data_IF_963807622574
#
_entry.id   IF_963807622574
#
_cell.length_a   1.000
_cell.length_b   1.000
_cell.length_c   1.000
_cell.angle_alpha   90.00
_cell.angle_beta   90.00
_cell.angle_gamma   90.00
#
_symmetry.space_group_name_H-M   'P 1'
#
loop_
_entity.id
_entity.type
_entity.pdbx_description
1 polymer ?
#
# COMPACT_ATOMS: atom_id res chain seq x y z
N UNK A 1 -0.19 10.30 -15.39
CA UNK A 1 -0.06 11.30 -14.62
C UNK A 1 -0.08 11.26 -13.48
N UNK A 2 0.29 11.14 -12.35
CA UNK A 2 -0.20 10.25 -11.27
C UNK A 2 -0.32 11.13 -10.59
N UNK A 3 -1.15 10.87 -9.26
CA UNK A 3 -1.27 12.38 -8.14
C UNK A 3 -0.31 12.72 -7.58
N UNK A 4 0.66 11.79 -7.02
CA UNK A 4 2.47 12.51 -6.87
C UNK A 4 2.89 13.49 -7.75
N UNK A 5 2.63 13.02 -9.25
CA UNK A 5 3.35 14.51 -10.04
C UNK A 5 2.29 15.26 -9.83
N UNK A 6 1.15 15.06 -9.60
CA UNK A 6 0.27 16.61 -9.35
C UNK A 6 0.59 17.41 -8.21
N UNK A 7 0.37 16.39 -7.18
CA UNK A 7 0.92 16.98 -5.86
C UNK A 7 2.49 17.56 -5.67
N UNK A 8 3.50 17.05 -6.28
CA UNK A 8 5.00 17.51 -6.80
C UNK A 8 4.76 18.83 -7.50
N UNK A 9 3.49 18.56 -8.74
CA UNK A 9 4.09 20.31 -9.40
C UNK A 9 3.24 20.87 -8.52
N UNK A 10 2.16 21.15 -7.85
CA UNK A 10 1.30 21.82 -6.76
C UNK A 10 2.39 22.53 -5.95
N UNK A 11 3.21 21.55 -5.35
CA UNK A 11 4.31 21.68 -4.19
C UNK A 11 4.77 22.79 -4.99
N UNK A 12 5.91 22.29 -6.24
CA UNK A 12 6.87 23.15 -6.89
C UNK A 12 6.35 24.23 -7.10
N UNK A 13 5.33 24.81 -7.60
CA UNK A 13 4.76 26.04 -7.31
C UNK A 13 4.40 26.47 -6.41
N UNK A 14 3.81 26.19 -5.17
CA UNK A 14 3.54 26.87 -4.39
C UNK A 14 5.22 27.25 -3.72
N UNK A 15 5.87 26.14 -3.87
CA UNK A 15 7.50 26.75 -3.31
C UNK A 15 7.78 27.79 -3.62
N UNK A 16 7.83 28.06 -5.29
CA UNK A 16 8.21 28.65 -5.75
C UNK A 16 7.67 30.36 -5.82
N UNK A 17 6.59 29.88 -5.65
CA UNK A 17 5.50 31.14 -4.91
C UNK A 17 6.31 31.81 -3.63
N UNK A 18 6.49 30.75 -2.54
CA UNK A 18 6.71 31.50 -1.58
C UNK A 18 8.65 31.05 -1.53
N UNK A 19 9.38 31.05 -2.43
CA UNK A 19 10.48 31.44 -2.78
C UNK A 19 10.34 32.65 -2.91
N UNK A 20 9.86 33.03 -4.41
CA UNK A 20 9.20 34.56 -4.76
C UNK A 20 8.99 35.66 -3.96
N UNK A 21 8.32 35.66 -2.63
CA UNK A 21 7.79 36.09 -1.89
C UNK A 21 8.86 36.63 -1.04
N UNK A 22 9.87 35.33 -0.52
CA UNK A 22 10.84 35.53 0.41
C UNK A 22 12.12 36.33 -0.04
N UNK A 23 12.17 36.45 -1.47
CA UNK A 23 13.02 37.33 -2.47
C UNK A 23 12.63 38.63 -2.41
N UNK A 24 11.35 39.01 -2.60
CA UNK A 24 10.83 40.13 -2.41
C UNK A 24 11.21 41.26 -0.82
N UNK A 25 10.81 40.03 -0.32
CA UNK A 25 11.08 40.40 1.57
C UNK A 25 12.23 40.56 1.80
N UNK A 26 13.23 39.86 1.39
CA UNK A 26 14.33 39.98 1.59
C UNK A 26 14.83 41.59 0.97
N UNK A 27 14.57 41.92 -0.49
CA UNK A 27 14.89 43.32 -1.13
C UNK A 27 14.05 44.22 -0.43
N UNK A 28 12.96 44.17 0.20
CA UNK A 28 12.27 45.23 1.37
C UNK A 28 13.47 45.51 2.56
N UNK A 29 13.93 44.12 3.23
CA UNK A 29 14.73 44.07 4.13
C UNK A 29 16.18 44.77 4.06
N UNK A 30 16.94 44.57 2.42
CA UNK A 30 17.81 45.66 2.34
C UNK A 30 18.02 47.17 2.51
N UNK A 31 16.31 47.78 1.68
CA UNK A 31 15.88 48.99 1.53
C UNK A 31 15.93 49.17 3.17
N UNK A 32 14.84 48.89 3.92
CA UNK A 32 14.96 49.06 4.95
C UNK A 32 16.31 49.10 5.83
N UNK A 33 17.52 48.41 6.08
CA UNK A 33 18.76 48.17 6.92
C UNK A 33 19.30 49.40 6.32
N UNK A 34 19.55 49.57 4.34
CA UNK A 34 19.88 50.46 4.52
C UNK A 34 19.32 52.42 4.81
N UNK A 35 18.17 52.71 4.77
CA UNK A 35 17.60 53.34 5.16
C UNK A 35 17.70 53.37 6.83
N UNK A 36 18.09 52.53 7.84
CA UNK A 36 18.29 52.28 9.28
C UNK A 36 19.66 53.59 9.42
N UNK A 37 20.48 52.50 8.18
CA UNK A 37 22.18 52.99 8.56
C UNK A 37 22.39 54.51 7.85
N UNK A 38 21.08 54.96 7.22
CA UNK A 38 21.15 56.14 6.90
C UNK A 38 20.08 57.35 7.81
N UNK A 39 19.50 57.03 8.51
CA UNK A 39 19.14 57.66 9.65
C UNK A 39 19.83 57.10 10.80
N UNK A 40 20.68 56.36 11.30
CA UNK A 40 21.80 56.82 12.35
C UNK A 40 22.93 57.60 11.97
N UNK A 41 23.52 57.58 10.33
CA UNK A 41 23.85 58.37 10.31
C UNK A 41 24.02 59.69 10.66
N UNK A 42 22.41 60.50 10.17
CA UNK A 42 22.10 61.83 10.46
C UNK A 42 21.76 62.45 12.02
N UNK A 43 21.50 61.22 12.65
CA UNK A 43 21.38 61.17 14.29
C UNK A 43 19.73 61.07 14.58
N UNK A 44 19.36 60.91 13.25
CA UNK A 44 17.40 60.87 13.65
C UNK A 44 17.17 59.63 14.08
N UNK A 45 17.16 59.55 15.55
CA UNK A 45 16.81 58.33 16.51
C UNK A 45 15.75 57.76 16.56
N UNK A 46 14.93 58.74 17.08
CA UNK A 46 13.18 58.65 16.78
C UNK A 46 12.96 57.67 15.39
N UNK A 47 12.99 58.51 14.58
CA UNK A 47 12.65 57.59 13.42
C UNK A 47 13.42 56.22 13.06
N UNK A 48 14.62 56.04 13.53
CA UNK A 48 15.34 54.72 13.25
C UNK A 48 14.70 53.96 14.41
N UNK A 49 14.30 54.22 15.66
CA UNK A 49 13.48 53.33 16.46
C UNK A 49 11.85 52.28 15.72
N UNK A 50 11.66 53.38 14.87
CA UNK A 50 10.37 52.80 14.25
C UNK A 50 10.56 52.14 13.48
N UNK A 51 11.85 52.04 12.63
CA UNK A 51 12.61 51.52 11.27
C UNK A 51 12.88 50.19 12.09
N UNK A 52 13.64 50.13 13.36
CA UNK A 52 13.96 48.71 13.82
C UNK A 52 12.66 47.71 13.90
N UNK A 53 11.70 48.22 14.28
CA UNK A 53 10.27 47.16 14.53
C UNK A 53 10.01 46.67 13.32
N UNK A 54 10.17 47.44 12.13
CA UNK A 54 9.25 46.90 10.58
C UNK A 54 10.32 45.92 10.41
N UNK A 55 12.12 45.92 10.74
CA UNK A 55 12.95 45.61 10.50
C UNK A 55 12.69 44.00 11.20
N UNK A 56 12.38 44.04 12.34
CA UNK A 56 12.17 42.86 13.52
C UNK A 56 11.16 42.34 13.06
N UNK A 57 9.83 42.92 12.35
CA UNK A 57 8.78 42.11 11.68
C UNK A 57 9.12 41.75 10.76
N UNK A 58 10.10 42.13 9.59
CA UNK A 58 10.11 41.16 8.51
C UNK A 58 11.40 40.00 8.27
N UNK A 59 12.14 40.32 9.48
CA UNK A 59 12.71 39.01 9.57
C UNK A 59 11.75 37.99 10.35
N UNK A 60 11.17 38.24 11.24
CA UNK A 60 10.24 37.24 11.77
C UNK A 60 9.15 36.45 11.04
N UNK A 61 8.64 37.47 9.77
CA UNK A 61 8.53 36.89 9.38
C UNK A 61 9.25 35.94 8.69
N UNK A 62 10.06 36.15 7.80
CA UNK A 62 11.08 35.12 6.81
C UNK A 62 11.53 34.15 7.82
N UNK A 63 11.86 34.11 9.10
CA UNK A 63 12.47 32.88 9.65
C UNK A 63 11.30 32.04 9.88
N UNK A 64 10.32 32.42 10.13
CA UNK A 64 8.43 31.49 9.98
C UNK A 64 8.07 30.97 8.62
N UNK A 65 8.42 31.74 7.62
CA UNK A 65 8.03 31.27 6.63
C UNK A 65 8.94 29.99 6.15
N UNK A 66 10.47 30.09 6.23
CA UNK A 66 10.99 29.79 5.77
C UNK A 66 11.30 28.05 7.03
N UNK A 67 10.80 28.07 8.60
CA UNK A 67 10.14 27.26 9.20
C UNK A 67 9.29 26.52 8.69
N UNK A 68 8.31 26.70 8.55
CA UNK A 68 7.08 26.49 8.61
C UNK A 68 7.03 25.33 6.98
N UNK A 69 7.41 26.04 6.01
CA UNK A 69 7.80 25.32 4.74
C UNK A 69 8.92 24.33 4.63
N UNK A 70 9.55 24.18 5.69
CA UNK A 70 10.29 23.28 5.90
C UNK A 70 9.64 22.09 6.91
N UNK A 71 8.88 22.44 7.70
CA UNK A 71 8.10 21.76 8.77
C UNK A 71 7.12 20.92 7.85
N UNK A 72 6.37 21.49 6.99
CA UNK A 72 5.32 21.35 6.15
C UNK A 72 6.02 20.24 4.94
N UNK A 73 7.29 20.26 4.26
CA UNK A 73 7.78 19.33 3.26
C UNK A 73 8.37 18.46 4.49
N UNK A 74 8.50 18.81 5.32
CA UNK A 74 8.87 17.00 5.99
C UNK A 74 8.65 16.28 6.91
N UNK A 75 7.42 16.84 7.14
CA UNK A 75 5.77 16.50 6.98
C UNK A 75 5.37 15.49 6.61
N UNK A 76 5.11 16.06 5.29
CA UNK A 76 4.55 15.38 4.39
C UNK A 76 5.44 14.27 3.50
N UNK A 77 6.78 14.32 3.05
CA UNK A 77 7.74 13.67 2.95
C UNK A 77 7.31 12.36 4.23
N UNK A 78 7.74 12.82 5.07
CA UNK A 78 7.21 11.64 6.49
C UNK A 78 5.97 10.67 5.99
N UNK A 79 4.75 11.63 6.14
CA UNK A 79 3.52 11.09 5.54
C UNK A 79 3.68 9.88 4.33
N UNK A 80 3.97 10.38 3.65
CA UNK A 80 4.44 9.68 2.12
C UNK A 80 5.11 8.44 2.30
N UNK A 81 6.03 8.42 3.01
CA UNK A 81 7.14 7.61 3.15
C UNK A 81 6.27 6.29 4.00
N UNK A 82 5.64 7.07 5.19
CA UNK A 82 4.93 6.15 5.83
C UNK A 82 4.17 5.25 5.41
N UNK A 83 3.22 5.82 4.41
CA UNK A 83 2.33 5.44 3.32
C UNK A 83 2.57 4.18 2.45
N UNK A 84 3.77 4.48 1.65
CA UNK A 84 4.79 3.78 1.02
C UNK A 84 5.18 2.45 1.96
N UNK A 85 5.83 2.89 3.34
CA UNK A 85 6.12 1.47 4.14
C UNK A 85 4.93 0.77 4.37
N UNK A 86 3.81 1.02 4.66
CA UNK A 86 2.32 0.18 5.03
C UNK A 86 2.08 0.32 3.94
N UNK A 87 1.67 0.15 2.54
CA UNK A 87 1.63 -0.59 1.58
C UNK A 87 2.65 -1.53 1.13
N UNK A 88 3.79 -1.35 1.45
CA UNK A 88 4.58 -2.67 1.41
C UNK A 88 4.63 -3.12 2.42
N UNK A 89 4.49 -3.05 3.45
CA UNK A 89 4.25 -4.28 4.29
C UNK A 89 3.22 -5.44 3.86
N UNK A 90 2.23 -4.56 3.76
CA UNK A 90 0.80 -5.13 3.36
C UNK A 90 1.09 -6.00 2.16
N UNK A 91 1.62 -5.23 0.81
CA UNK A 91 1.46 -6.33 -0.26
C UNK A 91 2.32 -7.86 -0.16
N UNK A 92 3.67 -6.99 1.09
CA UNK A 92 4.35 -9.13 1.62
C UNK A 92 3.59 -9.41 2.33
N UNK A 93 2.63 -8.88 2.91
CA UNK A 93 1.70 -10.07 3.88
C UNK A 93 0.57 -10.47 3.03
N UNK A 94 0.31 -10.17 1.60
CA UNK A 94 -0.44 -11.10 1.25
C UNK A 94 0.12 -11.72 0.60
N UNK A 95 1.28 -11.78 -0.26
CA UNK A 95 1.94 -12.12 -0.98
C UNK A 95 2.34 -13.55 -0.29
N UNK A 96 2.80 -13.71 1.02
CA UNK A 96 2.62 -14.58 1.63
C UNK A 96 1.45 -15.30 1.53
N UNK A 97 0.21 -14.90 2.24
CA UNK A 97 -0.93 -15.59 2.14
C UNK A 97 -1.55 -16.67 0.97
N UNK A 98 -1.57 -15.50 -0.21
CA UNK A 98 -0.93 -15.99 -1.90
C UNK A 98 -0.33 -17.37 -2.13
N UNK A 99 0.78 -16.99 -1.78
CA UNK A 99 2.05 -18.47 -1.95
C UNK A 99 1.25 -19.54 -1.03
N UNK A 100 1.08 -19.06 0.29
CA UNK A 100 0.68 -20.21 0.94
C UNK A 100 -1.07 -21.02 0.46
N UNK A 101 -1.92 -19.96 -0.17
CA UNK A 101 -2.86 -20.78 -0.62
C UNK A 101 -2.37 -21.36 -1.59
N UNK A 102 -1.56 -20.98 -2.90
CA UNK A 102 -1.11 -21.71 -3.96
C UNK A 102 -0.23 -23.23 -3.46
N UNK A 103 0.07 -23.29 -2.44
CA UNK A 103 1.07 -24.51 -1.97
C UNK A 103 -0.33 -25.45 -1.41
N UNK A 104 -1.14 -25.06 -0.81
CA UNK A 104 -2.23 -25.91 -0.04
C UNK A 104 -2.96 -26.45 -1.37
N UNK A 105 -3.52 -25.54 -2.25
CA UNK A 105 -3.75 -25.65 -3.84
C UNK A 105 -3.02 -27.28 -4.64
N UNK A 106 -2.21 -26.81 -4.02
CA UNK A 106 -1.08 -27.77 -5.35
C UNK A 106 -1.39 -29.18 -4.26
N UNK A 107 -1.33 -29.01 -2.66
CA UNK A 107 -0.87 -30.10 -2.02
C UNK A 107 -2.08 -30.95 -1.90
N UNK A 108 -3.75 -30.12 -2.33
CA UNK A 108 -4.82 -31.05 -2.86
C UNK A 108 -5.45 -31.90 -3.73
N UNK A 109 -4.60 -31.37 -4.71
CA UNK A 109 -3.96 -32.25 -6.41
C UNK A 109 -3.32 -33.32 -5.59
N UNK A 110 -2.04 -32.49 -5.24
CA UNK A 110 -0.76 -34.15 -4.91
C UNK A 110 -1.91 -35.11 -3.82
N UNK A 111 -2.53 -34.72 -2.72
CA UNK A 111 -2.78 -35.79 -1.74
C UNK A 111 -3.81 -36.21 -2.43
N UNK A 112 -4.70 -36.73 -3.55
CA UNK A 112 -5.42 -37.54 -4.21
C UNK A 112 -4.84 -38.26 -5.28
N UNK A 113 -3.65 -37.66 -5.74
CA UNK A 113 -2.85 -38.65 -6.49
C UNK A 113 -2.36 -39.73 -5.74
N UNK A 114 -1.30 -39.06 -4.62
CA UNK A 114 -0.42 -39.91 -3.71
C UNK A 114 -1.64 -40.86 -2.48
N UNK A 115 -2.90 -40.49 -3.10
CA UNK A 115 -3.73 -41.40 -1.74
C UNK A 115 -3.88 -40.69 -0.54
N UNK A 116 -3.64 -39.76 0.03
CA UNK A 116 -3.59 -39.87 1.47
C UNK A 116 -4.82 -39.76 2.09
N UNK A 117 -4.74 -39.64 3.10
CA UNK A 117 -6.08 -39.75 4.11
C UNK A 117 -6.64 -38.44 4.03
N UNK A 118 -8.10 -38.89 3.73
CA UNK A 118 -9.55 -37.40 3.52
C UNK A 118 -8.84 -36.57 4.43
N UNK A 119 -8.41 -37.18 6.08
CA UNK A 119 -8.61 -35.72 6.82
C UNK A 119 -7.31 -34.94 6.48
N UNK A 120 -6.15 -35.55 6.02
CA UNK A 120 -5.30 -34.20 5.57
C UNK A 120 -5.62 -33.53 4.44
N UNK A 121 -7.11 -33.95 3.46
CA UNK A 121 -7.31 -33.06 2.20
C UNK A 121 -8.34 -32.25 3.06
N UNK A 122 -9.29 -32.26 3.66
CA UNK A 122 -10.50 -31.64 4.50
C UNK A 122 -9.45 -30.65 5.46
N UNK A 123 -8.30 -30.97 6.33
CA UNK A 123 -7.32 -29.88 7.06
C UNK A 123 -7.05 -29.01 6.19
N UNK A 124 -6.06 -29.35 4.98
CA UNK A 124 -5.67 -28.42 3.86
C UNK A 124 -6.85 -27.23 3.47
N UNK A 125 -7.96 -28.18 3.11
CA UNK A 125 -9.49 -27.22 2.43
C UNK A 125 -9.59 -26.38 3.39
N UNK A 126 -9.65 -26.39 4.98
CA UNK A 126 -9.95 -25.38 5.96
C UNK A 126 -8.80 -24.49 6.22
N UNK A 127 -8.02 -25.22 6.11
CA UNK A 127 -7.29 -23.69 6.12
C UNK A 127 -6.78 -22.58 4.87
N UNK A 128 -7.10 -23.52 4.05
CA UNK A 128 -7.44 -22.15 2.46
C UNK A 128 -8.61 -21.52 2.43
N UNK A 129 -9.26 -21.84 3.52
CA UNK A 129 -10.59 -21.18 4.07
C UNK A 129 -10.35 -19.88 4.77
N UNK A 130 -9.36 -19.97 5.88
CA UNK A 130 -8.90 -19.43 6.90
C UNK A 130 -7.96 -18.47 6.18
N UNK A 131 -6.81 -18.46 4.85
CA UNK A 131 -6.39 -17.88 4.21
C UNK A 131 -6.91 -17.14 3.61
N UNK A 132 -7.96 -17.87 2.98
CA UNK A 132 -8.62 -16.51 2.14
C UNK A 132 -9.46 -15.89 2.77
N UNK A 133 -10.19 -15.72 3.98
CA UNK A 133 -11.04 -14.98 4.91
C UNK A 133 -9.76 -13.60 5.33
N UNK A 134 -8.67 -14.30 5.84
CA UNK A 134 -7.44 -13.21 6.08
C UNK A 134 -7.65 -11.90 5.00
N UNK A 135 -7.58 -12.62 3.37
CA UNK A 135 -7.16 -11.93 2.28
C UNK A 135 -8.44 -10.79 2.06
N UNK A 136 -9.99 -11.10 2.43
CA UNK A 136 -11.09 -10.87 2.20
C UNK A 136 -11.63 -9.40 3.14
N UNK A 137 -10.77 -9.94 4.38
CA UNK A 137 -11.44 -9.02 5.37
C UNK A 137 -10.55 -7.75 5.33
N UNK A 138 -8.78 -8.44 5.13
CA UNK A 138 -7.84 -7.05 4.26
C UNK A 138 -8.55 -6.69 3.37
N UNK A 139 -8.95 -6.38 2.52
CA UNK A 139 -9.48 -6.00 1.46
C UNK A 139 -9.02 -4.38 1.35
N UNK A 140 -8.28 -4.20 1.28
CA UNK A 140 -7.34 -2.27 1.18
C UNK A 140 -8.11 -1.61 0.29
N UNK A 141 -9.03 -0.55 0.16
CA UNK A 141 -9.60 0.09 -0.96
C UNK A 141 -8.37 0.89 -2.05
N UNK A 142 -6.95 0.62 -1.14
CA UNK A 142 -5.58 0.84 -2.17
C UNK A 142 -5.11 -0.06 -3.07
N UNK A 143 -5.63 -0.90 -3.00
CA UNK A 143 -5.35 -2.60 -3.68
C UNK A 143 -6.45 -2.86 -4.79
N UNK A 144 -7.85 -1.91 -4.42
CA UNK A 144 -8.80 -2.62 -5.35
C UNK A 144 -9.06 -2.28 -6.88
N UNK A 145 -8.45 -2.95 -7.75
CA UNK A 145 -8.11 -3.17 -9.19
C UNK A 145 -9.52 -4.24 -9.22
N UNK A 146 -10.50 -3.43 -10.86
CA UNK A 146 -11.29 -4.65 -11.31
C UNK A 146 -11.01 -5.83 -11.17
N UNK A 147 -9.60 -6.42 -11.54
CA UNK A 147 -9.12 -7.33 -11.64
C UNK A 147 -8.41 -8.15 -10.49
N UNK A 148 -8.54 -7.83 -9.33
CA UNK A 148 -8.07 -7.95 -8.10
C UNK A 148 -9.68 -8.87 -7.52
N UNK A 149 -10.93 -7.59 -7.64
CA UNK A 149 -11.51 -7.91 -7.28
C UNK A 149 -12.17 -9.65 -7.99
N UNK A 150 -12.23 -9.50 -9.34
CA UNK A 150 -12.31 -10.76 -10.00
C UNK A 150 -11.57 -11.88 -9.82
N UNK A 151 -10.48 -11.69 -9.72
CA UNK A 151 -9.61 -12.69 -9.03
C UNK A 151 -10.40 -13.17 -7.79
N UNK A 152 -10.27 -12.47 -6.70
CA UNK A 152 -10.78 -12.74 -5.22
C UNK A 152 -12.15 -13.29 -5.27
N UNK A 153 -13.54 -13.24 -5.81
CA UNK A 153 -14.74 -13.56 -6.52
C UNK A 153 -14.39 -14.71 -7.15
N UNK A 154 -13.63 -15.14 -7.88
CA UNK A 154 -13.35 -16.18 -8.92
C UNK A 154 -13.04 -17.81 -7.52
N UNK A 155 -11.66 -16.93 -6.49
CA UNK A 155 -11.25 -17.51 -5.41
C UNK A 155 -12.10 -17.61 -4.32
N UNK A 156 -13.20 -16.90 -4.18
CA UNK A 156 -14.09 -17.52 -3.31
C UNK A 156 -15.07 -18.59 -3.95
N UNK A 157 -15.47 -18.62 -5.29
CA UNK A 157 -16.21 -19.74 -5.80
C UNK A 157 -16.10 -20.84 -5.52
N UNK A 158 -14.51 -20.68 -6.03
CA UNK A 158 -13.51 -22.45 -6.27
C UNK A 158 -13.15 -22.80 -4.45
N UNK A 159 -13.25 -22.35 -3.65
CA UNK A 159 -12.47 -22.03 -2.49
C UNK A 159 -14.04 -22.17 -1.54
N UNK A 160 -14.91 -22.09 -1.55
CA UNK A 160 -16.32 -22.36 -1.07
C UNK A 160 -16.89 -24.07 -2.16
N UNK A 161 -16.33 -23.81 -3.07
CA UNK A 161 -16.77 -25.27 -3.86
C UNK A 161 -16.01 -26.32 -3.03
N UNK A 162 -14.80 -26.09 -2.55
CA UNK A 162 -13.69 -26.96 -2.15
C UNK A 162 -14.29 -27.49 -0.83
N UNK A 163 -14.49 -26.51 -0.04
CA UNK A 163 -15.15 -26.47 1.49
C UNK A 163 -16.56 -27.21 1.62
N UNK A 164 -17.47 -27.24 0.37
CA UNK A 164 -18.36 -28.27 0.21
C UNK A 164 -18.32 -29.23 0.43
N UNK A 165 -17.30 -29.77 -0.61
CA UNK A 165 -16.96 -31.01 -1.00
C UNK A 165 -16.57 -31.77 0.42
N UNK A 166 -15.43 -30.93 0.47
CA UNK A 166 -14.79 -31.11 1.57
C UNK A 166 -16.06 -31.72 2.77
N UNK A 167 -16.62 -30.86 3.47
CA UNK A 167 -18.18 -30.98 4.33
C UNK A 167 -18.62 -32.59 4.19
N UNK A 168 -19.04 -33.09 2.50
CA UNK A 168 -19.42 -34.13 2.26
C UNK A 168 -18.61 -35.09 2.50
N UNK A 169 -17.32 -35.23 2.15
CA UNK A 169 -16.36 -36.00 2.54
C UNK A 169 -16.70 -36.44 4.54
N UNK A 170 -16.39 -35.36 5.00
CA UNK A 170 -16.49 -35.88 6.44
C UNK A 170 -17.67 -35.82 7.04
N UNK A 171 -19.16 -36.03 6.33
CA UNK A 171 -20.46 -36.55 6.91
C UNK A 171 -20.45 -38.05 6.47
N UNK A 172 -19.28 -38.71 5.92
CA UNK A 172 -19.83 -40.05 5.28
C UNK A 172 -18.71 -40.90 6.01
N UNK A 173 -19.22 -41.51 7.27
CA UNK A 173 -18.69 -42.14 8.22
C UNK A 173 -17.95 -43.66 7.54
N UNK A 174 -18.73 -43.78 6.29
CA UNK A 174 -17.60 -45.30 6.18
C UNK A 174 -16.44 -44.81 5.04
N UNK A 175 -16.51 -43.44 4.48
CA UNK A 175 -15.08 -42.94 3.99
C UNK A 175 -13.94 -42.59 4.40
N UNK A 176 -14.19 -42.66 6.50
CA UNK A 176 -12.56 -43.32 6.79
C UNK A 176 -11.70 -44.26 6.80
N UNK A 177 -12.47 -45.05 5.86
CA UNK A 177 -11.48 -46.18 5.77
C UNK A 177 -11.54 -47.11 4.73
N UNK A 178 -12.02 -45.90 3.36
CA UNK A 178 -11.68 -45.87 1.84
C UNK A 178 -10.53 -44.68 1.22
N UNK A 179 -9.95 -45.29 0.14
CA UNK A 179 -9.11 -44.33 -0.31
C UNK A 179 -9.72 -43.56 -1.11
N UNK A 180 -8.85 -42.07 -1.02
CA UNK A 180 -8.92 -41.06 -1.46
C UNK A 180 -9.26 -40.71 -2.67
N UNK A 181 -8.69 -41.75 -3.64
CA UNK A 181 -8.44 -41.56 -4.80
C UNK A 181 -9.77 -42.69 -5.59
N UNK A 182 -9.89 -43.74 -4.73
CA UNK A 182 -11.14 -44.29 -5.19
C UNK A 182 -12.59 -43.62 -5.01
N UNK A 183 -12.51 -42.56 -4.42
CA UNK A 183 -13.76 -41.56 -3.99
C UNK A 183 -13.81 -40.71 -4.89
N UNK A 184 -12.82 -40.39 -5.45
CA UNK A 184 -12.74 -38.95 -6.41
C UNK A 184 -12.25 -39.22 -7.84
N UNK A 185 -12.90 -41.06 -7.98
CA UNK A 185 -12.67 -40.81 -9.45
C UNK A 185 -13.29 -40.31 -10.55
N UNK A 186 -14.33 -39.93 -10.07
CA UNK A 186 -15.30 -38.73 -11.24
C UNK A 186 -15.18 -37.93 -11.20
N UNK A 187 -15.25 -37.05 -9.75
CA UNK A 187 -14.52 -35.94 -9.30
C UNK A 187 -13.45 -35.72 -9.38
N UNK A 188 -12.63 -36.30 -9.57
CA UNK A 188 -10.57 -36.06 -9.74
C UNK A 188 -10.99 -34.83 -11.18
N UNK A 189 -11.15 -35.34 -12.19
CA UNK A 189 -10.86 -34.16 -13.58
C UNK A 189 -11.99 -32.42 -13.24
N UNK A 190 -13.02 -32.94 -12.07
CA UNK A 190 -13.50 -31.33 -12.27
C UNK A 190 -12.88 -30.62 -10.85
N UNK A 191 -12.24 -31.36 -9.43
CA UNK A 191 -11.62 -30.89 -8.81
C UNK A 191 -10.03 -30.06 -9.43
N UNK A 192 -9.21 -31.08 -10.45
CA UNK A 192 -8.04 -30.71 -11.10
C UNK A 192 -8.60 -29.46 -12.09
N UNK A 193 -9.85 -29.40 -12.53
CA UNK A 193 -10.20 -28.06 -13.34
C UNK A 193 -10.08 -27.03 -12.45
N UNK A 194 -10.80 -27.01 -11.29
CA UNK A 194 -11.28 -26.08 -10.27
C UNK A 194 -9.73 -25.62 -9.91
N UNK A 195 -8.94 -26.99 -8.99
CA UNK A 195 -7.39 -26.44 -8.19
C UNK A 195 -6.65 -25.36 -10.09
N UNK A 196 -6.45 -26.06 -10.45
CA UNK A 196 -5.89 -25.26 -11.95
C UNK A 196 -6.57 -23.78 -12.24
N UNK A 197 -7.55 -23.67 -12.03
CA UNK A 197 -8.04 -22.36 -12.11
C UNK A 197 -7.88 -21.52 -11.03
N UNK A 198 -8.09 -22.17 -10.00
CA UNK A 198 -7.95 -21.27 -8.37
C UNK A 198 -6.03 -20.65 -8.75
N UNK A 199 -5.52 -21.77 -8.61
CA UNK A 199 -4.06 -21.15 -9.14
C UNK A 199 -3.65 -20.45 -10.06
N UNK A 200 -4.57 -20.63 -11.02
CA UNK A 200 -3.99 -19.64 -12.17
C UNK A 200 -4.21 -18.07 -11.34
N UNK A 201 -5.75 -17.73 -10.71
CA UNK A 201 -6.07 -16.52 -10.00
C UNK A 201 -5.30 -16.34 -9.17
N UNK A 202 -4.60 -16.96 -8.54
CA UNK A 202 -3.37 -17.02 -7.46
C UNK A 202 -2.36 -16.37 -7.85
N UNK A 203 -1.90 -16.67 -9.16
CA UNK A 203 -0.34 -16.39 -9.41
C UNK A 203 -1.14 -15.19 -10.22
N UNK A 204 -2.35 -14.74 -11.02
CA UNK A 204 -2.58 -13.43 -11.46
C UNK A 204 -2.67 -12.37 -10.22
N UNK A 205 -2.67 -12.60 -9.04
CA UNK A 205 -2.85 -12.19 -7.73
C UNK A 205 -1.36 -11.78 -7.16
N UNK A 206 -0.85 -12.88 -7.59
CA UNK A 206 1.12 -12.35 -7.15
C UNK A 206 1.33 -11.77 -7.82
N UNK A 207 1.21 -11.50 -9.50
CA UNK A 207 2.08 -10.79 -9.82
C UNK A 207 1.67 -9.32 -9.71
N UNK A 208 -0.04 -9.26 -9.30
CA UNK A 208 -0.59 -7.91 -9.32
C UNK A 208 0.06 -7.08 -8.11
N UNK A 209 0.13 -7.95 -7.32
CA UNK A 209 0.72 -7.35 -5.59
C UNK A 209 2.20 -7.21 -5.92
N UNK A 210 2.99 -7.97 -6.87
CA UNK A 210 4.80 -7.48 -7.23
C UNK A 210 4.43 -6.96 -7.87
N UNK A 211 3.71 -6.21 -8.49
CA UNK A 211 3.73 -4.50 -9.88
C UNK A 211 2.95 -3.68 -8.81
N UNK A 212 2.76 -3.75 -7.61
CA UNK A 212 2.24 -2.60 -6.78
C UNK A 212 3.52 -2.58 -6.48
N UNK A 213 3.87 -3.80 -5.47
CA UNK A 213 5.40 -3.44 -4.41
C UNK A 213 6.64 -2.84 -5.40
N UNK A 214 6.89 -2.87 -6.50
CA UNK A 214 7.71 -2.86 -7.60
C UNK A 214 7.58 -1.62 -7.67
N UNK A 215 6.31 -0.67 -8.24
CA UNK A 215 6.15 0.57 -8.16
C UNK A 215 6.34 1.44 -6.94
N UNK A 216 5.79 0.96 -5.65
CA UNK A 216 5.86 1.53 -4.36
C UNK A 216 7.36 1.44 -3.99
N UNK A 217 8.38 0.57 -4.18
CA UNK A 217 10.12 0.52 -4.15
C UNK A 217 10.79 1.28 -4.91
N UNK A 218 10.26 1.57 -6.33
CA UNK A 218 10.66 2.37 -7.42
C UNK A 218 10.44 4.17 -6.34
N UNK A 219 9.49 4.34 -5.70
CA UNK A 219 8.77 5.76 -5.18
C UNK A 219 10.08 5.94 -4.07
N UNK A 220 10.35 4.59 -3.51
CA UNK A 220 11.42 4.81 -2.15
C UNK A 220 12.58 5.10 -2.52
N UNK A 221 13.49 4.84 -3.65
CA UNK A 221 14.30 4.78 -4.28
C UNK A 221 14.86 6.23 -4.48
N UNK A 222 13.68 7.01 -5.14
CA UNK A 222 13.49 8.55 -5.81
C UNK A 222 13.77 9.23 -4.91
#
# INVERSE_FOLDING_TARGET
MTVIENLQKEFRALSKDISALSRFVVVILVFAVARLIYLIFIQRYEDAAVLFSVVAILISVLTITKVSTRAITHSEIVRHYEEHKDVAHRTNYLIRIVTELDGRADYCLRSVQANDPIESFVRNVRKMEDGYEKISCQTYSDIHNQIVNSCLTSMNSTIHWLSVYSDQLSLDITIQTEDLRSFLKEDFDALNSRVSELRRHLSTLDDQLRKIREQVELYSRA
#
